data_IF_463205248142
#
_entry.id   IF_463205248142
#
_cell.length_a   1.000
_cell.length_b   1.000
_cell.length_c   1.000
_cell.angle_alpha   90.00
_cell.angle_beta   90.00
_cell.angle_gamma   90.00
#
_symmetry.space_group_name_H-M   'P 1'
#
loop_
_entity.id
_entity.type
_entity.pdbx_description
1 polymer ?
#
# COMPACT_ATOMS: atom_id res chain seq x y z
N UNK A 1 -10.26 11.08 20.43
CA UNK A 1 -9.66 10.16 19.29
C UNK A 1 -8.31 10.25 18.93
N UNK A 2 -7.39 9.44 18.68
CA UNK A 2 -5.99 9.42 17.97
C UNK A 2 -6.13 9.54 16.57
N UNK A 3 -5.08 10.48 16.13
CA UNK A 3 -4.72 10.47 14.70
C UNK A 3 -3.53 9.07 14.61
N UNK A 4 -3.99 8.57 13.73
CA UNK A 4 -3.02 7.36 13.06
C UNK A 4 -2.28 7.85 12.28
N UNK A 5 -1.07 8.46 11.57
CA UNK A 5 0.04 8.76 10.49
C UNK A 5 0.62 7.71 10.08
N UNK A 6 0.40 7.20 8.65
CA UNK A 6 0.86 5.83 8.26
C UNK A 6 1.18 6.53 6.87
N UNK A 7 2.42 5.62 6.03
CA UNK A 7 2.89 5.90 4.95
C UNK A 7 2.30 4.02 4.26
N UNK A 8 1.67 4.58 3.05
CA UNK A 8 1.32 3.64 1.83
C UNK A 8 2.17 3.61 0.81
N UNK A 9 2.61 2.46 0.23
CA UNK A 9 3.28 2.18 -0.90
C UNK A 9 2.35 1.90 -2.09
N UNK A 10 2.32 2.54 -3.21
CA UNK A 10 2.04 2.44 -4.48
C UNK A 10 2.96 1.48 -5.09
N UNK A 11 3.30 0.05 -5.29
CA UNK A 11 5.05 -0.56 -5.97
C UNK A 11 3.78 -1.27 -7.29
N UNK A 12 4.69 -0.27 -8.53
CA UNK A 12 4.41 -0.77 -9.47
C UNK A 12 5.43 -1.68 -10.50
N UNK A 13 5.08 -1.98 -10.86
CA UNK A 13 5.78 -3.32 -11.70
C UNK A 13 6.33 -2.70 -13.08
N UNK A 14 7.02 -3.10 -13.65
CA UNK A 14 7.39 -2.41 -15.46
C UNK A 14 6.04 -2.33 -16.33
N UNK A 15 4.90 -3.01 -16.11
CA UNK A 15 4.05 -3.40 -16.66
C UNK A 15 2.97 -3.07 -15.88
N UNK A 16 2.90 -1.90 -15.00
CA UNK A 16 2.05 -1.16 -14.15
C UNK A 16 1.01 -2.23 -13.16
N UNK A 17 1.60 -3.19 -13.21
CA UNK A 17 0.84 -3.71 -12.04
C UNK A 17 0.61 -3.51 -10.95
N UNK A 18 -0.30 -3.14 -9.54
CA UNK A 18 0.21 -2.78 -8.26
C UNK A 18 0.36 -4.54 -7.18
N UNK A 19 1.35 -4.11 -6.31
CA UNK A 19 1.29 -4.98 -5.20
C UNK A 19 -0.35 -4.91 -4.52
N UNK A 20 -0.73 -5.90 -4.04
CA UNK A 20 -1.47 -5.19 -2.73
C UNK A 20 -1.02 -6.94 -1.81
N UNK A 21 -1.37 -6.43 -0.76
CA UNK A 21 -1.40 -7.86 0.44
C UNK A 21 -2.57 -8.12 0.67
N UNK A 22 -2.82 -9.37 0.69
CA UNK A 22 -4.56 -9.88 1.04
C UNK A 22 -4.48 -10.31 2.30
N UNK A 23 -4.96 -9.30 3.58
CA UNK A 23 -5.05 -9.51 4.75
C UNK A 23 -6.28 -9.91 5.42
N UNK A 24 -6.25 -11.24 6.32
CA UNK A 24 -7.34 -12.35 6.92
C UNK A 24 -7.07 -12.16 8.23
N UNK A 25 -8.22 -11.85 9.37
CA UNK A 25 -8.08 -11.70 10.40
C UNK A 25 -8.38 -12.10 11.12
N UNK A 26 -7.87 -13.43 12.15
CA UNK A 26 -8.84 -14.88 12.54
C UNK A 26 -8.67 -14.20 14.30
N UNK A 27 -7.75 -13.52 14.82
CA UNK A 27 -8.54 -13.59 16.49
C UNK A 27 -8.14 -12.35 16.69
N UNK A 28 -8.05 -11.21 16.26
CA UNK A 28 -8.03 -9.86 16.89
C UNK A 28 -8.80 -9.23 16.56
N UNK A 29 -9.28 -7.74 16.84
CA UNK A 29 -10.53 -7.24 16.92
C UNK A 29 -11.47 -7.26 16.12
N UNK A 30 -10.55 -7.27 14.21
CA UNK A 30 -11.04 -7.47 13.42
C UNK A 30 -11.33 -8.79 12.50
N UNK A 31 -11.25 -9.61 13.68
CA UNK A 31 -11.15 -11.15 12.96
C UNK A 31 -13.03 -11.39 11.88
N UNK A 32 -12.77 -11.81 11.14
CA UNK A 32 -13.64 -12.20 9.81
C UNK A 32 -13.31 -11.45 8.90
N UNK A 33 -12.74 -10.37 8.90
CA UNK A 33 -12.66 -9.65 7.62
C UNK A 33 -11.42 -10.07 6.39
N UNK A 34 -11.74 -10.32 5.60
CA UNK A 34 -10.37 -10.24 4.52
C UNK A 34 -10.42 -9.22 3.47
N UNK A 35 -9.45 -8.47 3.14
CA UNK A 35 -9.60 -7.60 2.08
C UNK A 35 -7.69 -8.03 1.69
N UNK A 36 -7.73 -6.73 0.31
CA UNK A 36 -6.51 -6.70 -0.09
C UNK A 36 -6.36 -4.96 0.14
N UNK A 37 -5.10 -4.80 0.86
CA UNK A 37 -4.72 -3.47 0.45
C UNK A 37 -2.95 -2.96 0.51
N UNK A 38 -3.06 -1.72 0.00
CA UNK A 38 -1.60 -1.62 0.12
C UNK A 38 -0.51 -1.71 1.11
N UNK A 39 1.08 -1.99 0.43
CA UNK A 39 1.73 -2.36 1.86
C UNK A 39 2.07 -0.89 2.64
N UNK A 40 2.74 -0.78 3.20
CA UNK A 40 2.77 0.30 4.25
C UNK A 40 2.65 0.13 5.52
N UNK A 41 3.02 0.81 6.43
CA UNK A 41 2.49 1.06 7.98
C UNK A 41 2.37 2.39 8.66
N UNK A 42 2.02 2.60 10.33
CA UNK A 42 1.90 3.28 11.25
C UNK A 42 3.76 4.13 10.87
N UNK A 43 3.55 5.61 11.10
CA UNK A 43 5.60 6.32 11.64
C UNK A 43 5.65 6.10 13.21
N UNK A 44 6.57 5.15 13.22
CA UNK A 44 7.59 5.31 14.30
C UNK A 44 7.88 6.61 15.05
N UNK A 45 8.24 6.68 16.27
CA UNK A 45 8.66 8.04 17.12
C UNK A 45 9.88 8.86 16.01
N UNK A 46 9.84 10.10 16.29
CA UNK A 46 10.23 10.66 15.25
C UNK A 46 10.53 10.59 13.91
N UNK A 47 9.57 9.18 13.61
CA UNK A 47 9.90 9.32 11.68
C UNK A 47 9.12 10.02 11.16
N UNK A 48 9.57 10.31 9.41
CA UNK A 48 8.53 11.70 8.87
C UNK A 48 8.03 10.51 7.65
N UNK A 49 6.77 10.90 6.94
CA UNK A 49 6.38 9.72 6.13
C UNK A 49 7.15 9.12 5.39
N UNK A 50 8.19 9.99 4.55
CA UNK A 50 9.07 9.38 3.89
C UNK A 50 10.61 8.54 4.71
N UNK A 51 10.44 8.72 5.22
CA UNK A 51 11.33 7.44 6.46
C UNK A 51 10.61 6.31 6.95
N UNK A 52 9.43 6.24 6.81
CA UNK A 52 7.84 5.34 7.20
C UNK A 52 8.58 4.24 5.98
N UNK A 53 7.77 5.47 4.71
CA UNK A 53 8.16 4.56 3.34
C UNK A 53 8.84 4.07 3.49
N UNK A 54 9.86 4.26 3.12
CA UNK A 54 11.21 3.67 2.91
C UNK A 54 11.70 2.04 4.10
N UNK A 55 11.05 2.49 5.20
CA UNK A 55 11.22 1.48 6.39
C UNK A 55 10.56 0.24 5.75
N UNK A 56 8.90 0.52 5.71
CA UNK A 56 7.82 -0.14 5.37
C UNK A 56 8.48 -0.79 3.84
N UNK A 57 8.96 -0.43 3.15
CA UNK A 57 9.40 -1.26 1.58
C UNK A 57 10.02 -2.05 1.86
N UNK A 58 10.94 -2.23 2.81
CA UNK A 58 12.02 -2.83 2.59
C UNK A 58 11.72 -3.71 3.78
N UNK A 59 11.02 -3.21 4.89
CA UNK A 59 10.25 -4.48 5.87
C UNK A 59 9.16 -5.46 5.65
N UNK A 60 8.48 -4.90 4.14
CA UNK A 60 7.67 -5.34 3.29
C UNK A 60 7.27 -6.34 2.17
N UNK A 61 8.84 -6.04 0.92
CA UNK A 61 8.99 -6.12 -0.11
C UNK A 61 10.20 -6.75 -0.07
N UNK A 62 11.54 -6.02 0.51
CA UNK A 62 12.84 -6.29 0.64
C UNK A 62 13.27 -4.95 -0.42
N UNK A 63 12.43 -4.56 -1.05
CA UNK A 63 12.81 -3.32 -1.62
C UNK A 63 13.94 -2.58 -0.50
N UNK A 64 15.24 -1.58 -1.10
CA UNK A 64 15.74 -1.12 -0.85
C UNK A 64 15.63 -0.01 -1.57
N UNK A 65 15.32 1.46 -0.90
CA UNK A 65 15.40 3.12 -1.78
C UNK A 65 15.62 3.44 -1.16
N UNK A 66 16.89 4.96 -1.82
CA UNK A 66 17.30 6.07 -1.12
C UNK A 66 16.03 7.03 -0.58
N UNK A 67 15.52 7.04 -1.36
CA UNK A 67 14.14 8.28 -1.57
C UNK A 67 12.86 7.53 -2.50
N UNK A 68 11.60 8.18 -1.41
CA UNK A 68 10.38 7.58 -1.82
C UNK A 68 9.93 8.86 -2.88
N UNK A 69 10.85 9.63 -3.14
CA UNK A 69 9.71 10.71 -3.99
C UNK A 69 8.97 11.24 -3.81
N UNK A 70 8.21 12.35 -4.36
CA UNK A 70 7.14 12.81 -3.45
C UNK A 70 5.39 12.08 -3.41
N UNK A 71 4.88 12.58 -2.05
CA UNK A 71 3.75 11.81 -2.15
C UNK A 71 3.00 12.78 -2.97
N UNK A 72 2.02 11.28 -3.39
CA UNK A 72 1.17 11.89 -4.57
C UNK A 72 -0.51 11.52 -4.00
N UNK A 73 -0.96 11.53 -2.95
CA UNK A 73 -2.17 11.15 -2.36
C UNK A 73 -2.08 11.40 -1.19
N UNK A 74 -3.01 11.55 -0.49
CA UNK A 74 -3.49 11.68 1.21
C UNK A 74 -5.05 11.23 1.17
N UNK A 75 -5.27 10.35 2.33
CA UNK A 75 -6.62 10.26 2.58
C UNK A 75 -6.56 9.95 4.12
N UNK A 76 -7.87 10.65 4.76
CA UNK A 76 -8.01 10.77 6.15
C UNK A 76 -9.60 9.93 6.38
N UNK A 77 -9.68 9.17 7.47
CA UNK A 77 -11.26 8.63 7.54
C UNK A 77 -10.93 7.91 8.90
N UNK A 78 -12.42 7.27 9.77
CA UNK A 78 -12.29 6.76 10.73
C UNK A 78 -11.89 5.07 10.80
N UNK A 79 -10.83 4.33 11.35
CA UNK A 79 -10.94 2.94 11.19
C UNK A 79 -10.58 2.47 12.16
N UNK A 80 -10.77 1.16 13.06
CA UNK A 80 -10.34 0.39 14.29
C UNK A 80 -9.06 -0.28 13.56
N UNK A 81 -8.37 -0.48 14.66
CA UNK A 81 -7.08 -1.42 14.34
C UNK A 81 -7.34 -2.49 15.10
N UNK A 82 -6.61 -3.59 14.76
CA UNK A 82 -6.76 -4.77 15.66
C UNK A 82 -6.33 -5.18 16.67
N UNK A 83 -6.14 -4.42 17.33
CA UNK A 83 -6.58 -4.28 19.35
C UNK A 83 -7.75 -3.35 19.87
N UNK A 84 -8.35 -3.28 18.53
CA UNK A 84 -10.17 -2.52 19.25
C UNK A 84 -10.38 -1.04 19.08
N UNK A 85 -8.87 -0.38 18.87
CA UNK A 85 -8.53 0.86 19.01
C UNK A 85 -9.75 1.43 17.95
N UNK A 86 -10.25 2.79 17.99
CA UNK A 86 -10.95 3.65 16.88
C UNK A 86 -9.51 4.70 16.85
N UNK A 87 -9.46 5.01 15.29
CA UNK A 87 -8.33 6.25 15.63
C UNK A 87 -8.88 6.80 14.16
N UNK A 88 -8.37 8.21 13.99
CA UNK A 88 -8.46 8.90 12.10
C UNK A 88 -6.89 8.45 11.73
N UNK A 89 -7.16 7.93 10.47
CA UNK A 89 -6.03 7.26 9.75
C UNK A 89 -5.88 8.53 9.01
N UNK A 90 -4.51 9.34 8.77
CA UNK A 90 -3.99 10.01 8.24
C UNK A 90 -2.94 9.23 7.07
N UNK A 91 -3.03 8.94 6.15
CA UNK A 91 -2.30 8.04 4.93
C UNK A 91 -1.97 9.01 4.16
N UNK A 92 -0.77 8.97 3.70
CA UNK A 92 -0.46 9.90 2.66
C UNK A 92 0.89 8.70 1.61
N UNK A 93 0.20 8.70 0.69
CA UNK A 93 0.66 7.22 -0.88
C UNK A 93 1.96 7.93 -1.44
N UNK A 94 2.83 7.00 -1.75
CA UNK A 94 3.79 7.21 -2.77
C UNK A 94 4.20 6.40 -3.53
N UNK A 95 4.42 6.43 -4.72
CA UNK A 95 5.29 5.43 -5.43
C UNK A 95 6.13 4.75 -5.58
N UNK A 96 6.13 3.67 -5.77
CA UNK A 96 7.34 2.91 -5.97
C UNK A 96 7.79 2.04 -7.17
N UNK A 97 8.37 2.87 -7.81
CA UNK A 97 8.33 1.86 -9.69
C UNK A 97 9.62 0.42 -9.16
N UNK A 98 9.28 -0.63 -9.36
CA UNK A 98 9.99 -1.72 -9.60
C UNK A 98 10.47 -2.28 -10.72
N UNK A 99 11.65 -3.20 -10.82
CA UNK A 99 11.82 -4.19 -12.06
C UNK A 99 11.55 -5.33 -11.52
N UNK A 100 11.12 -5.89 -10.13
CA UNK A 100 10.68 -7.11 -10.16
C UNK A 100 10.14 -7.75 -9.56
N UNK A 101 9.27 -8.42 -9.71
CA UNK A 101 7.84 -9.04 -8.79
C UNK A 101 8.19 -9.86 -7.92
N UNK A 102 9.35 -10.20 -7.40
CA UNK A 102 10.37 -11.08 -6.11
C UNK A 102 9.28 -10.30 -4.77
N UNK A 103 9.39 -10.98 -4.08
CA UNK A 103 8.76 -10.17 -2.45
C UNK A 103 9.99 -10.78 -1.51
N UNK A 104 10.42 -10.10 -0.73
CA UNK A 104 11.65 -10.82 0.31
C UNK A 104 10.59 -10.53 1.73
N UNK A 105 9.87 -11.70 2.08
CA UNK A 105 8.96 -12.06 3.36
C UNK A 105 9.96 -11.78 4.67
N UNK A 106 11.35 -11.90 4.43
CA UNK A 106 12.12 -12.69 5.56
C UNK A 106 11.66 -11.43 6.45
N UNK A 107 11.54 -10.10 6.13
CA UNK A 107 11.56 -9.14 7.72
C UNK A 107 10.15 -9.15 7.77
N UNK A 108 9.15 -9.54 7.97
CA UNK A 108 7.72 -9.54 8.53
C UNK A 108 8.01 -10.28 10.02
N UNK A 109 6.81 -9.00 10.37
CA UNK A 109 6.75 -8.95 11.65
C UNK A 109 5.88 -10.51 12.11
N UNK A 110 5.91 -10.98 13.39
CA UNK A 110 4.69 -12.13 13.84
C UNK A 110 3.58 -11.81 13.20
N UNK A 111 3.19 -10.63 14.05
CA UNK A 111 1.89 -10.09 13.50
C UNK A 111 1.64 -10.28 11.79
N UNK A 112 2.49 -9.92 11.03
CA UNK A 112 2.34 -9.72 9.53
C UNK A 112 2.14 -10.96 9.32
N UNK A 113 2.82 -12.08 9.15
CA UNK A 113 3.13 -13.85 9.05
C UNK A 113 2.09 -13.86 9.28
N UNK A 114 1.35 -13.58 10.46
CA UNK A 114 -0.44 -14.54 10.68
C UNK A 114 -1.40 -13.69 9.91
N UNK A 115 -1.24 -12.25 9.74
CA UNK A 115 -2.64 -11.81 8.87
C UNK A 115 -1.97 -12.01 7.91
N UNK A 116 -1.26 -11.76 7.17
CA UNK A 116 -0.93 -11.36 5.26
C UNK A 116 -1.02 -12.57 4.90
N UNK A 117 -2.24 -13.26 4.58
CA UNK A 117 -2.14 -14.56 3.67
C UNK A 117 -1.93 -14.55 2.72
N UNK A 118 -1.75 -13.87 1.84
CA UNK A 118 -0.96 -13.45 0.25
C UNK A 118 -0.66 -12.43 -0.43
N UNK A 119 -0.25 -12.35 -1.61
CA UNK A 119 0.04 -11.25 -1.94
C UNK A 119 -0.29 -11.10 -3.77
N UNK A 120 -0.31 -10.14 -4.19
CA UNK A 120 -0.62 -10.22 -6.00
C UNK A 120 -0.41 -9.00 -6.49
N UNK A 121 -0.10 -9.15 -7.78
CA UNK A 121 0.01 -7.60 -8.72
C UNK A 121 -1.07 -7.49 -9.06
N UNK A 122 -1.66 -6.69 -9.27
CA UNK A 122 -3.22 -6.82 -9.82
C UNK A 122 -3.16 -5.83 -10.91
N UNK A 123 -3.71 -5.70 -12.00
CA UNK A 123 -3.80 -5.19 -13.55
C UNK A 123 -5.06 -4.11 -12.55
N UNK A 124 -5.20 -3.18 -13.36
CA UNK A 124 -5.92 -2.62 -13.73
C UNK A 124 -7.39 -2.64 -13.74
N UNK A 125 -7.54 -3.72 -15.24
CA UNK A 125 -8.36 -4.42 -15.33
C UNK A 125 -9.15 -5.71 -14.25
N UNK A 126 -8.74 -6.13 -13.58
CA UNK A 126 -8.74 -7.04 -12.69
C UNK A 126 -9.16 -6.31 -11.47
N UNK A 127 -8.53 -5.12 -11.06
CA UNK A 127 -9.39 -3.72 -10.10
C UNK A 127 -10.22 -3.72 -10.45
N UNK A 128 -10.90 -3.23 -11.76
CA UNK A 128 -11.92 -2.69 -12.37
C UNK A 128 -13.46 -3.64 -12.28
N UNK A 129 -12.72 -4.71 -12.30
CA UNK A 129 -13.96 -5.86 -12.08
C UNK A 129 -13.63 -7.04 -10.72
N UNK A 130 -13.57 -6.73 -10.33
CA UNK A 130 -12.91 -7.67 -9.15
C UNK A 130 -14.26 -7.66 -7.75
N UNK A 131 -14.55 -8.69 -7.51
CA UNK A 131 -15.99 -8.77 -5.85
C UNK A 131 -15.05 -8.69 -4.76
N UNK A 132 -13.56 -8.58 -4.84
CA UNK A 132 -12.87 -8.53 -3.60
C UNK A 132 -13.06 -7.13 -2.86
N UNK A 133 -12.78 -6.84 -1.27
CA UNK A 133 -12.53 -5.80 -1.24
C UNK A 133 -11.07 -5.51 -0.90
N UNK A 134 -10.81 -4.22 -1.06
CA UNK A 134 -10.09 -3.70 -1.95
C UNK A 134 -9.52 -2.12 -1.26
N UNK A 135 -8.49 -1.38 -0.74
CA UNK A 135 -8.77 -0.81 0.02
C UNK A 135 -6.80 0.05 -0.36
N UNK A 136 -7.78 1.06 -0.72
CA UNK A 136 -8.44 1.61 -1.51
C UNK A 136 -8.43 1.89 -2.82
N UNK A 137 -9.49 1.38 -3.15
CA UNK A 137 -9.40 1.00 -4.16
C UNK A 137 -9.53 2.10 -5.52
N UNK A 138 -11.12 3.36 -5.18
CA UNK A 138 -10.70 4.06 -6.45
C UNK A 138 -9.61 5.14 -6.45
N UNK A 139 -8.85 5.49 -4.98
CA UNK A 139 -7.51 6.00 -5.34
C UNK A 139 -6.80 5.11 -6.45
N UNK A 140 -6.43 4.01 -5.91
CA UNK A 140 -5.21 2.95 -6.82
C UNK A 140 -5.80 3.20 -7.93
N UNK A 141 -7.22 2.79 -8.35
CA UNK A 141 -7.25 2.87 -9.77
C UNK A 141 -6.96 4.48 -10.60
N UNK A 142 -7.32 5.61 -9.52
CA UNK A 142 -7.35 6.93 -10.23
C UNK A 142 -5.53 6.85 -10.94
N UNK A 143 -5.15 6.60 -9.96
CA UNK A 143 -3.51 6.87 -10.01
C UNK A 143 -2.96 5.85 -11.46
N UNK A 144 -3.43 4.41 -11.06
CA UNK A 144 -3.07 4.11 -12.21
C UNK A 144 -3.65 4.12 -14.13
N UNK A 145 -4.84 4.80 -13.98
CA UNK A 145 -5.45 5.69 -15.21
C UNK A 145 -4.46 6.49 -15.70
N UNK A 146 -4.16 7.71 -14.31
CA UNK A 146 -2.76 8.63 -14.80
C UNK A 146 -1.85 8.30 -15.30
N UNK A 147 -1.50 6.97 -14.89
CA UNK A 147 -0.10 6.65 -15.62
C UNK A 147 0.19 6.02 -16.53
N UNK A 148 -0.89 5.21 -17.31
CA UNK A 148 -1.63 4.78 -18.68
C UNK A 148 -1.78 6.40 -19.04
N UNK A 149 -2.26 7.46 -19.02
CA UNK A 149 -3.06 8.44 -20.03
C UNK A 149 -1.35 9.60 -19.70
N UNK A 150 -0.28 9.22 -19.15
CA UNK A 150 0.41 10.20 -18.67
C UNK A 150 1.72 9.62 -19.27
N UNK A 151 2.01 9.41 -21.02
CA UNK A 151 2.97 8.60 -21.50
C UNK A 151 4.14 9.26 -22.09
N UNK A 152 4.87 8.66 -22.29
CA UNK A 152 6.06 9.58 -22.76
C UNK A 152 5.95 10.67 -24.40
N UNK A 153 4.83 9.37 -25.41
CA UNK A 153 4.53 10.31 -26.60
C UNK A 153 3.88 11.72 -26.42
N UNK A 154 2.76 11.94 -25.24
CA UNK A 154 2.05 12.52 -25.29
C UNK A 154 2.66 13.85 -24.63
N UNK A 155 4.28 13.14 -23.54
CA UNK A 155 4.98 14.37 -22.93
C UNK A 155 5.69 14.79 -24.01
N UNK A 156 6.41 14.30 -25.10
CA UNK A 156 6.74 14.61 -26.23
C UNK A 156 6.15 15.73 -26.95
N UNK A 157 5.17 15.57 -27.39
CA UNK A 157 4.23 16.33 -28.15
C UNK A 157 3.66 17.56 -27.55
N UNK A 158 4.62 17.63 -26.13
CA UNK A 158 3.66 19.19 -25.37
C UNK A 158 4.74 20.19 -26.01
#
# INVERSE_FOLDING_TARGET
MRTRPSSRLIVLSPENHVLLFCFCHTDDALSGRTYWATPGGGLEHNESFEQAALRELLEETGLIRTAAGPQIASRSFTMMLADGETVVADERFFIINTNTSDIDRSRWSSNEKKVIRDHYWWTIEELRHTDEIIFPLDLIINILESRLTDSPVFNVSQ
#
